data_IF_874947701027
#
_entry.id   IF_874947701027
#
_cell.length_a   1.000
_cell.length_b   1.000
_cell.length_c   1.000
_cell.angle_alpha   90.00
_cell.angle_beta   90.00
_cell.angle_gamma   90.00
#
_symmetry.space_group_name_H-M   'P 1'
#
loop_
_entity.id
_entity.type
_entity.pdbx_description
1 polymer ?
#
# COMPACT_ATOMS: atom_id res chain seq x y z
N UNK A 1 3.64 19.70 -10.56
CA UNK A 1 3.06 19.96 -11.79
C UNK A 1 1.84 18.96 -12.01
N UNK A 2 1.56 17.22 -11.68
CA UNK A 2 0.59 16.72 -11.81
C UNK A 2 -0.57 16.93 -11.16
N UNK A 3 -0.21 17.17 -9.94
CA UNK A 3 -1.33 17.43 -8.83
C UNK A 3 -2.29 18.72 -9.37
N UNK A 4 -2.05 19.51 -9.95
CA UNK A 4 -2.60 21.07 -10.42
C UNK A 4 -2.74 20.86 -11.52
N UNK A 5 -2.44 20.07 -12.65
CA UNK A 5 -3.20 19.09 -13.77
C UNK A 5 -4.20 18.48 -13.52
N UNK A 6 -4.69 17.81 -12.37
CA UNK A 6 -5.54 16.67 -11.84
C UNK A 6 -6.85 17.34 -11.52
N UNK A 7 -6.28 18.50 -10.41
CA UNK A 7 -7.27 19.41 -9.87
C UNK A 7 -7.83 20.72 -11.04
N UNK A 8 -7.01 20.89 -12.40
CA UNK A 8 -7.83 22.16 -13.28
C UNK A 8 -8.43 20.83 -14.26
N UNK A 9 -8.71 19.88 -13.95
CA UNK A 9 -9.26 18.68 -14.61
C UNK A 9 -10.62 18.37 -14.43
N UNK A 10 -10.44 17.64 -12.77
CA UNK A 10 -11.60 17.84 -11.91
C UNK A 10 -12.54 18.93 -12.11
N UNK A 11 -11.57 20.12 -11.93
CA UNK A 11 -12.43 21.54 -11.44
C UNK A 11 -13.49 21.27 -12.90
N UNK A 12 -12.98 21.23 -13.74
CA UNK A 12 -13.79 21.72 -15.66
C UNK A 12 -14.25 20.82 -15.26
N UNK A 13 -14.57 19.21 -15.22
CA UNK A 13 -15.60 18.30 -15.09
C UNK A 13 -16.44 19.19 -14.41
N UNK A 14 -16.38 19.43 -13.12
CA UNK A 14 -17.76 20.13 -12.22
C UNK A 14 -18.40 20.82 -13.10
N UNK A 15 -17.85 21.69 -13.88
CA UNK A 15 -18.46 23.13 -14.49
C UNK A 15 -18.84 23.62 -13.99
N UNK A 16 -18.47 24.57 -12.66
CA UNK A 16 -18.37 25.39 -11.44
C UNK A 16 -17.91 26.69 -11.84
N UNK A 17 -17.86 27.90 -12.41
CA UNK A 17 -17.26 29.01 -12.88
C UNK A 17 -16.94 29.31 -11.66
N UNK A 18 -17.75 29.37 -10.34
CA UNK A 18 -17.08 29.93 -8.88
C UNK A 18 -15.79 29.28 -8.13
N UNK A 19 -15.14 28.43 -8.29
CA UNK A 19 -14.20 27.96 -8.21
C UNK A 19 -13.02 28.39 -8.46
N UNK A 20 -12.42 28.93 -8.19
CA UNK A 20 -10.61 29.44 -8.14
C UNK A 20 -10.19 28.58 -7.72
N UNK A 21 -9.03 28.10 -8.45
CA UNK A 21 -7.65 27.33 -8.44
C UNK A 21 -6.42 28.41 -8.27
N UNK A 22 -5.98 28.32 -6.69
CA UNK A 22 -4.39 29.35 -6.71
C UNK A 22 -3.32 28.56 -6.33
N UNK A 23 -2.44 28.29 -7.09
CA UNK A 23 -1.19 27.42 -7.21
C UNK A 23 -0.08 28.19 -6.24
N UNK A 24 0.38 27.25 -5.56
CA UNK A 24 1.37 27.64 -4.71
C UNK A 24 2.48 26.09 -4.89
N UNK A 25 3.91 26.79 -4.74
CA UNK A 25 4.86 25.99 -4.79
C UNK A 25 5.93 25.68 -3.59
N UNK A 26 5.31 24.49 -3.04
CA UNK A 26 6.42 24.86 -1.32
C UNK A 26 7.63 24.00 -1.69
N UNK A 27 8.29 23.42 -3.30
CA UNK A 27 9.60 22.89 -3.66
C UNK A 27 9.80 22.18 -2.63
N UNK A 28 8.70 21.17 -1.63
CA UNK A 28 8.87 20.28 -0.74
C UNK A 28 9.47 20.70 0.53
N UNK A 29 9.03 21.93 1.04
CA UNK A 29 9.98 22.68 2.05
C UNK A 29 8.37 22.79 3.26
N UNK A 30 9.27 22.31 4.42
CA UNK A 30 7.68 22.30 5.57
C UNK A 30 7.87 24.32 5.52
N UNK A 31 9.05 24.83 5.74
CA UNK A 31 8.75 26.41 6.13
C UNK A 31 8.22 27.26 4.81
N UNK A 32 8.16 26.38 3.55
CA UNK A 32 7.85 26.99 2.21
C UNK A 32 6.29 27.23 2.53
N UNK A 33 5.88 25.84 2.58
CA UNK A 33 4.24 25.38 2.84
C UNK A 33 3.81 26.16 3.87
N UNK A 34 4.50 26.38 5.28
CA UNK A 34 3.76 27.04 6.32
C UNK A 34 3.43 28.42 5.85
N UNK A 35 4.78 29.50 4.82
CA UNK A 35 4.59 30.38 4.45
C UNK A 35 3.12 30.75 3.50
N UNK A 36 3.63 29.52 2.49
CA UNK A 36 2.31 29.70 1.37
C UNK A 36 0.92 29.43 1.92
N UNK A 37 0.58 28.91 3.25
CA UNK A 37 -0.36 28.66 3.97
C UNK A 37 -1.02 30.27 4.77
N UNK A 38 0.21 30.36 4.94
CA UNK A 38 -0.30 32.04 5.52
C UNK A 38 -0.90 32.58 4.96
N UNK A 39 0.15 32.61 3.53
CA UNK A 39 -0.63 33.69 2.14
C UNK A 39 -2.24 33.32 1.36
N UNK A 40 -2.16 32.14 1.76
CA UNK A 40 -3.49 31.69 1.52
C UNK A 40 -4.71 32.12 2.34
N UNK A 41 -3.88 31.97 3.69
CA UNK A 41 -5.45 32.68 5.03
C UNK A 41 -5.82 33.62 4.99
N UNK A 42 -4.39 34.99 4.16
CA UNK A 42 -4.53 35.98 3.97
C UNK A 42 -5.69 36.67 3.32
N UNK A 43 -5.80 35.81 1.65
CA UNK A 43 -6.57 35.59 0.53
C UNK A 43 -8.13 35.20 1.07
N UNK A 44 -8.33 34.54 2.11
CA UNK A 44 -9.56 34.17 2.49
C UNK A 44 -9.75 32.62 1.97
N UNK A 45 -8.52 32.19 1.93
CA UNK A 45 -8.57 30.55 1.06
C UNK A 45 -8.98 29.88 2.60
N UNK A 46 -9.99 28.84 2.29
CA UNK A 46 -10.32 28.08 3.62
C UNK A 46 -10.17 26.35 3.16
N UNK A 47 -9.89 26.10 2.06
CA UNK A 47 -9.39 24.63 1.73
C UNK A 47 -8.46 24.60 0.83
N UNK A 48 -7.27 24.00 1.44
CA UNK A 48 -6.33 23.60 0.61
C UNK A 48 -5.76 22.17 0.19
N UNK A 49 -5.46 21.75 -0.93
CA UNK A 49 -5.07 20.63 -1.60
C UNK A 49 -3.92 20.12 -1.37
N UNK A 50 -3.21 19.34 -0.39
CA UNK A 50 -1.71 19.64 -0.40
C UNK A 50 -1.43 19.84 0.95
N UNK A 51 -0.24 19.56 1.78
CA UNK A 51 0.67 19.53 1.23
C UNK A 51 1.03 17.86 0.56
N UNK A 52 2.05 17.43 -0.26
CA UNK A 52 2.28 16.16 0.09
C UNK A 52 2.66 14.91 0.73
N UNK A 53 3.72 16.24 1.22
CA UNK A 53 4.69 14.99 1.84
C UNK A 53 4.52 15.44 3.70
N UNK A 54 4.61 14.32 4.20
CA UNK A 54 4.51 14.52 5.84
C UNK A 54 5.12 15.70 6.42
N UNK A 55 6.60 15.69 6.09
CA UNK A 55 7.12 16.65 7.51
C UNK A 55 6.60 17.91 6.76
N UNK A 56 5.89 18.20 5.70
CA UNK A 56 5.50 19.86 5.49
C UNK A 56 4.00 19.87 6.36
N UNK A 57 3.64 19.14 6.76
CA UNK A 57 2.10 18.95 8.02
C UNK A 57 2.38 19.48 8.81
N UNK A 58 3.34 19.27 9.71
CA UNK A 58 4.15 19.24 11.41
C UNK A 58 3.34 21.09 11.80
N UNK A 59 3.63 21.78 10.98
CA UNK A 59 3.69 23.27 11.51
C UNK A 59 1.99 23.65 11.20
N UNK A 60 1.35 23.00 10.44
CA UNK A 60 0.00 23.94 10.07
C UNK A 60 -0.94 23.63 10.89
N UNK A 61 -1.21 23.46 12.21
CA UNK A 61 -1.91 23.02 13.19
C UNK A 61 -1.55 24.78 13.62
N UNK A 62 -0.83 25.50 13.65
CA UNK A 62 -1.00 26.80 13.44
C UNK A 62 -1.89 27.62 12.88
N UNK A 63 -2.19 26.99 11.60
CA UNK A 63 -3.32 27.63 10.90
C UNK A 63 -4.58 27.31 10.86
N UNK A 64 -5.28 27.46 12.37
CA UNK A 64 -6.58 26.86 12.14
C UNK A 64 -7.69 27.17 10.89
N UNK A 65 -8.21 28.06 10.52
CA UNK A 65 -9.03 28.99 9.53
C UNK A 65 -8.90 27.96 8.19
N UNK A 66 -7.96 26.77 7.86
CA UNK A 66 -7.88 26.53 6.89
C UNK A 66 -7.95 24.77 6.83
N UNK A 67 -8.76 24.48 6.51
CA UNK A 67 -8.79 22.89 6.08
C UNK A 67 -7.80 22.25 4.54
N UNK A 68 -6.85 22.10 5.39
CA UNK A 68 -5.80 21.03 4.12
C UNK A 68 -6.02 19.82 4.27
N UNK A 69 -6.52 18.96 2.75
CA UNK A 69 -6.46 18.39 2.54
C UNK A 69 -5.05 17.63 1.92
N UNK A 70 -4.42 16.88 3.09
CA UNK A 70 -2.82 16.59 2.24
C UNK A 70 -3.04 15.33 1.96
N UNK A 71 -2.27 15.10 0.81
CA UNK A 71 -2.40 13.77 -0.26
C UNK A 71 -1.05 12.69 0.67
N UNK A 72 -0.59 12.62 2.16
CA UNK A 72 0.10 11.65 2.63
C UNK A 72 -0.82 10.64 2.67
N UNK A 73 0.28 9.65 2.63
CA UNK A 73 -0.28 8.26 3.04
C UNK A 73 -0.33 8.35 4.86
N UNK A 74 0.20 9.15 5.49
CA UNK A 74 0.07 9.12 6.53
C UNK A 74 -0.94 9.02 7.57
N UNK A 75 -1.80 8.54 8.34
CA UNK A 75 -2.77 8.83 9.15
C UNK A 75 -2.98 9.37 10.45
N UNK A 76 -1.68 9.09 11.14
CA UNK A 76 -1.29 9.24 12.65
C UNK A 76 -0.61 10.62 13.10
N UNK A 77 -0.92 11.19 14.12
CA UNK A 77 -0.56 12.28 14.60
C UNK A 77 -0.67 13.54 13.63
N UNK A 78 -1.45 13.47 12.98
CA UNK A 78 -2.13 14.46 11.49
C UNK A 78 -2.97 15.91 12.34
N UNK A 79 -2.42 16.58 12.41
CA UNK A 79 -3.29 18.58 12.99
C UNK A 79 -4.65 18.13 12.74
N UNK A 80 -5.58 18.52 13.56
CA UNK A 80 -7.09 18.49 13.90
C UNK A 80 -7.43 19.60 12.73
N UNK A 81 -6.68 20.45 11.34
CA UNK A 81 -7.33 20.96 10.24
C UNK A 81 -6.54 19.92 9.61
N UNK A 82 -5.62 19.18 9.13
CA UNK A 82 -5.35 18.13 8.84
C UNK A 82 -6.36 16.98 8.17
N UNK A 83 -6.47 16.74 7.08
CA UNK A 83 -7.36 15.21 6.72
C UNK A 83 -6.62 14.73 5.94
N UNK A 84 -5.98 13.03 5.84
CA UNK A 84 -5.06 12.41 4.65
C UNK A 84 -6.15 12.43 3.69
N UNK A 85 -6.49 12.69 2.81
CA UNK A 85 -6.51 12.30 1.42
C UNK A 85 -5.95 11.47 0.61
N UNK A 86 -4.91 10.93 1.13
CA UNK A 86 -4.02 10.09 0.57
C UNK A 86 -4.46 8.87 0.43
N UNK A 87 -3.48 7.81 -0.31
CA UNK A 87 -3.93 6.22 -0.24
C UNK A 87 -3.42 5.60 0.91
N UNK A 88 -3.71 5.20 1.82
CA UNK A 88 -2.89 4.88 3.41
C UNK A 88 -3.50 3.06 3.41
N UNK A 89 -2.66 2.99 4.46
CA UNK A 89 -2.76 1.11 5.01
C UNK A 89 -4.03 1.05 4.80
N UNK A 90 -4.82 1.33 5.87
CA UNK A 90 -6.34 1.37 5.84
C UNK A 90 -7.24 1.34 4.58
N UNK A 91 -6.89 1.95 3.72
CA UNK A 91 -7.70 2.32 2.09
C UNK A 91 -7.54 0.96 1.54
N UNK A 92 -5.97 0.74 1.42
CA UNK A 92 -5.51 -0.54 0.68
C UNK A 92 -6.13 -1.61 1.31
N UNK A 93 -6.36 -1.93 2.56
CA UNK A 93 -6.71 -3.45 3.26
C UNK A 93 -8.00 -3.32 3.43
N UNK A 94 -8.71 -2.59 3.16
CA UNK A 94 -10.27 -2.35 2.57
C UNK A 94 -10.84 -2.60 1.74
N UNK A 95 -9.57 -2.37 0.25
CA UNK A 95 -9.88 -3.00 -1.16
C UNK A 95 -9.17 -3.88 -0.92
N UNK A 96 -8.33 -4.72 -0.30
CA UNK A 96 -7.76 -6.19 -0.45
C UNK A 96 -8.68 -7.29 -0.17
N UNK A 97 -9.55 -6.72 1.62
CA UNK A 97 -10.56 -7.18 2.14
C UNK A 97 -11.87 -7.27 0.53
N UNK A 98 -12.07 -6.81 0.39
CA UNK A 98 -13.24 -6.38 -1.01
C UNK A 98 -12.97 -7.96 -2.00
N UNK A 99 -11.21 -7.41 -2.32
CA UNK A 99 -11.09 -8.53 -3.32
C UNK A 99 -10.79 -9.90 -2.47
N UNK A 100 -10.84 -10.42 -1.62
CA UNK A 100 -10.41 -11.55 -1.19
C UNK A 100 -12.24 -12.32 -0.47
N UNK A 101 -13.37 -11.67 -0.17
CA UNK A 101 -14.71 -11.41 0.16
C UNK A 101 -15.34 -11.59 -1.51
N UNK A 102 -14.52 -11.31 -2.41
CA UNK A 102 -15.39 -11.19 -3.49
C UNK A 102 -14.76 -12.81 -4.60
N UNK A 103 -13.73 -12.85 -4.20
CA UNK A 103 -12.98 -14.33 -4.93
C UNK A 103 -12.95 -15.22 -3.80
N UNK A 104 -13.43 -15.37 -2.90
CA UNK A 104 -13.99 -16.13 -1.82
C UNK A 104 -12.70 -16.79 -1.20
N UNK A 105 -11.38 -16.23 -0.93
CA UNK A 105 -10.31 -16.62 -0.41
C UNK A 105 -10.49 -16.79 0.95
N UNK A 106 -9.56 -18.15 1.19
CA UNK A 106 -10.21 -18.55 2.64
C UNK A 106 -8.82 -18.60 3.77
N UNK A 107 -7.96 -18.53 2.63
CA UNK A 107 -6.49 -18.43 3.62
C UNK A 107 -6.07 -16.85 3.04
N UNK A 108 -5.60 -16.06 3.89
CA UNK A 108 -4.48 -15.19 3.39
C UNK A 108 -3.57 -15.08 4.48
N UNK A 109 -2.26 -14.86 4.41
CA UNK A 109 -0.79 -14.96 4.64
C UNK A 109 -0.59 -13.41 4.66
N UNK A 110 -0.15 -12.45 5.43
CA UNK A 110 0.10 -11.38 5.52
C UNK A 110 2.09 -11.34 5.77
N UNK A 111 2.51 -10.60 4.71
CA UNK A 111 3.99 -10.97 5.10
C UNK A 111 4.47 -8.89 5.52
N UNK A 112 4.80 -8.66 6.54
CA UNK A 112 4.97 -7.33 6.68
C UNK A 112 6.39 -7.19 6.57
N UNK A 113 6.88 -6.26 6.60
CA UNK A 113 8.07 -5.67 6.55
C UNK A 113 8.76 -4.98 7.81
N UNK A 114 9.80 -5.47 8.33
CA UNK A 114 10.46 -5.03 9.27
C UNK A 114 11.16 -3.45 9.05
N UNK A 115 10.42 -2.52 8.96
CA UNK A 115 10.59 -1.06 8.43
C UNK A 115 9.80 0.00 9.68
N UNK A 116 10.05 1.40 9.85
CA UNK A 116 9.86 2.31 10.57
C UNK A 116 8.11 2.44 10.67
N UNK A 117 7.36 1.90 9.16
CA UNK A 117 6.14 2.09 9.44
C UNK A 117 5.40 0.72 9.49
N UNK A 118 5.93 -0.37 9.87
CA UNK A 118 5.64 -1.42 10.26
C UNK A 118 4.43 -1.37 11.30
N UNK A 119 4.20 -0.49 11.93
CA UNK A 119 3.09 -0.25 12.49
C UNK A 119 2.07 0.29 12.22
N UNK A 120 2.34 0.81 10.92
CA UNK A 120 0.79 1.37 10.24
C UNK A 120 0.20 -0.04 9.35
N UNK A 121 1.36 -0.61 8.76
CA UNK A 121 0.55 -1.69 8.09
C UNK A 121 -0.20 -2.52 9.27
N UNK A 122 0.35 -2.77 10.18
CA UNK A 122 -0.23 -3.91 11.49
C UNK A 122 -1.13 -3.56 11.78
N UNK A 123 -1.48 -1.95 12.05
CA UNK A 123 -2.56 -1.09 12.30
C UNK A 123 -4.04 -0.96 10.92
N UNK A 124 -3.59 -1.24 10.26
CA UNK A 124 -4.64 -1.06 8.77
C UNK A 124 -5.16 -2.41 8.50
N UNK A 125 -3.95 -3.67 8.56
CA UNK A 125 -4.58 -5.02 8.99
C UNK A 125 -5.73 -5.05 9.98
N UNK A 126 -5.46 -4.43 11.78
CA UNK A 126 -6.15 -4.84 12.03
C UNK A 126 -7.61 -4.11 11.90
N UNK A 127 -7.87 -2.97 11.47
CA UNK A 127 -8.97 -1.77 11.29
C UNK A 127 -9.50 -2.46 9.71
N UNK A 128 -8.83 -3.28 9.04
CA UNK A 128 -9.54 -3.48 7.85
C UNK A 128 -10.92 -5.07 8.65
N UNK A 129 -10.53 -5.52 9.34
CA UNK A 129 -10.76 -6.55 9.95
C UNK A 129 -10.67 -8.09 9.06
N UNK A 130 -9.97 -7.92 8.08
CA UNK A 130 -9.23 -9.21 7.29
C UNK A 130 -9.11 -10.12 8.33
N UNK A 131 -10.03 -11.61 7.62
CA UNK A 131 -9.65 -12.93 7.78
C UNK A 131 -8.15 -13.18 8.22
N UNK A 132 -6.98 -13.19 8.98
CA UNK A 132 -6.15 -13.90 8.55
C UNK A 132 -5.56 -14.87 9.15
N UNK A 133 -4.82 -15.82 8.36
CA UNK A 133 -4.15 -17.39 8.78
C UNK A 133 -2.75 -17.08 9.37
N UNK A 134 -2.04 -16.60 8.47
CA UNK A 134 -0.73 -16.66 9.20
C UNK A 134 -0.27 -14.75 8.74
N UNK A 135 0.29 -14.44 10.02
CA UNK A 135 1.04 -13.21 9.89
C UNK A 135 2.86 -13.27 9.80
N UNK A 136 3.54 -12.70 9.31
CA UNK A 136 4.80 -13.10 9.26
C UNK A 136 5.94 -11.51 8.82
N UNK A 137 6.57 -11.21 10.00
CA UNK A 137 7.53 -10.12 9.72
C UNK A 137 8.61 -10.45 9.00
N UNK A 138 8.85 -9.99 8.06
CA UNK A 138 10.17 -10.14 7.18
C UNK A 138 11.50 -8.95 7.10
N UNK A 139 12.44 -9.50 7.11
CA UNK A 139 13.52 -8.22 6.98
C UNK A 139 13.91 -7.92 5.10
N UNK A 140 13.65 -6.73 4.72
CA UNK A 140 13.82 -6.05 4.11
C UNK A 140 15.42 -6.52 3.14
N UNK A 141 16.45 -7.01 3.45
CA UNK A 141 17.97 -7.47 3.36
C UNK A 141 17.59 -8.70 2.25
N UNK A 142 17.78 -8.80 1.35
CA UNK A 142 17.84 -9.66 0.31
C UNK A 142 18.29 -10.83 0.49
N UNK A 143 19.43 -11.39 0.76
CA UNK A 143 19.77 -12.41 1.26
C UNK A 143 18.75 -13.16 2.20
N UNK A 144 18.60 -12.15 3.14
CA UNK A 144 17.97 -13.05 4.92
C UNK A 144 16.47 -12.92 4.38
N UNK A 145 15.59 -11.73 3.07
CA UNK A 145 14.36 -12.48 2.72
C UNK A 145 14.30 -13.27 1.92
N UNK A 146 14.87 -13.98 1.27
CA UNK A 146 15.07 -15.49 0.25
C UNK A 146 14.92 -16.47 1.21
N UNK A 147 15.82 -16.73 2.08
CA UNK A 147 15.76 -17.42 3.16
C UNK A 147 14.54 -17.64 4.16
N UNK A 148 13.55 -16.47 4.34
CA UNK A 148 12.47 -16.40 4.95
C UNK A 148 11.52 -16.86 4.27
N UNK A 149 11.57 -16.36 3.27
CA UNK A 149 10.68 -16.90 2.05
C UNK A 149 10.39 -18.33 1.76
N UNK A 150 11.96 -18.96 1.41
CA UNK A 150 11.67 -20.73 1.64
C UNK A 150 11.24 -20.89 2.70
N UNK A 151 11.46 -20.39 3.99
CA UNK A 151 11.37 -21.43 5.59
C UNK A 151 9.47 -21.24 5.32
N UNK A 152 9.08 -19.81 5.47
CA UNK A 152 7.91 -19.64 5.33
C UNK A 152 6.43 -20.40 4.35
N UNK A 153 7.15 -20.49 2.94
CA UNK A 153 6.56 -21.05 1.87
C UNK A 153 6.98 -22.41 2.05
N UNK A 154 8.35 -23.26 3.28
CA UNK A 154 7.83 -24.37 2.67
C UNK A 154 8.65 -24.89 1.42
N UNK A 155 9.19 -24.07 0.78
CA UNK A 155 9.81 -24.07 -0.53
C UNK A 155 10.65 -25.31 -0.56
N UNK A 156 11.35 -25.59 -0.25
CA UNK A 156 12.65 -26.97 -0.50
C UNK A 156 12.15 -27.98 -0.19
N UNK A 157 10.94 -28.20 1.01
CA UNK A 157 10.16 -29.38 1.28
C UNK A 157 9.41 -29.51 0.04
N UNK A 158 8.88 -28.58 -0.52
CA UNK A 158 7.71 -29.10 -1.14
C UNK A 158 8.33 -29.44 -2.96
N UNK A 159 9.41 -28.81 -2.75
CA UNK A 159 10.41 -29.22 -4.44
C UNK A 159 10.70 -30.27 -4.15
N UNK A 160 11.31 -30.52 -2.70
CA UNK A 160 12.36 -32.15 -2.64
C UNK A 160 10.46 -33.11 -3.14
N UNK A 161 9.72 -32.57 -2.19
CA UNK A 161 8.74 -33.46 -2.60
C UNK A 161 8.11 -34.04 -3.97
N UNK A 162 7.86 -32.84 -4.66
CA UNK A 162 8.16 -33.07 -6.19
C UNK A 162 8.49 -33.93 -6.61
N UNK A 163 10.35 -33.91 -6.28
CA UNK A 163 11.18 -34.37 -7.22
C UNK A 163 11.08 -35.77 -6.70
N UNK A 164 10.76 -36.34 -5.24
CA UNK A 164 10.70 -37.52 -5.23
C UNK A 164 9.23 -38.32 -5.28
N UNK A 165 8.13 -37.20 -6.08
CA UNK A 165 7.31 -37.88 -6.77
C UNK A 165 6.90 -38.03 -7.97
N UNK A 166 8.01 -37.29 -8.54
CA UNK A 166 8.67 -37.55 -10.10
C UNK A 166 9.39 -38.73 -10.04
N UNK A 167 10.27 -39.48 -9.47
CA UNK A 167 11.25 -40.26 -9.41
C UNK A 167 10.26 -41.78 -9.33
N UNK A 168 9.51 -41.49 -8.17
CA UNK A 168 8.17 -42.51 -7.79
C UNK A 168 7.63 -43.48 -9.27
N UNK A 169 7.25 -42.12 -9.94
CA UNK A 169 6.34 -42.12 -10.65
C UNK A 169 7.39 -42.94 -12.14
N UNK A 170 8.44 -42.46 -12.30
CA UNK A 170 9.39 -43.18 -13.49
C UNK A 170 9.53 -44.42 -13.39
N UNK A 171 9.20 -45.00 -11.81
CA UNK A 171 9.61 -46.53 -11.28
C UNK A 171 8.60 -46.88 -11.43
N UNK A 172 7.30 -46.24 -11.60
CA UNK A 172 5.88 -47.14 -11.40
C UNK A 172 5.72 -47.51 -13.10
N UNK A 173 4.87 -48.55 -13.43
CA UNK A 173 3.81 -49.43 -14.31
C UNK A 173 2.96 -48.59 -14.61
N UNK A 174 2.25 -47.33 -14.10
CA UNK A 174 1.31 -46.75 -14.61
C UNK A 174 0.71 -46.50 -15.79
N UNK A 175 0.08 -45.97 -16.86
CA UNK A 175 -0.22 -46.19 -18.20
C UNK A 175 -0.45 -44.52 -18.03
N UNK A 176 -0.51 -43.83 -17.45
CA UNK A 176 -0.81 -42.40 -17.39
C UNK A 176 0.75 -41.78 -16.99
N UNK A 177 1.51 -42.33 -16.74
CA UNK A 177 2.34 -42.05 -15.97
C UNK A 177 3.21 -40.76 -16.86
N UNK A 178 3.25 -40.67 -17.96
CA UNK A 178 4.15 -39.73 -18.45
C UNK A 178 3.43 -38.30 -18.69
N UNK A 179 1.97 -38.04 -18.92
CA UNK A 179 1.08 -37.36 -18.45
C UNK A 179 0.80 -36.66 -17.64
N UNK A 180 1.56 -37.58 -16.11
CA UNK A 180 1.66 -36.88 -14.78
C UNK A 180 2.67 -36.63 -14.50
N UNK A 181 4.17 -37.30 -14.87
CA UNK A 181 5.05 -37.01 -14.85
C UNK A 181 5.36 -35.34 -15.60
N UNK A 182 4.81 -34.95 -16.84
CA UNK A 182 4.71 -34.17 -17.71
C UNK A 182 4.47 -32.73 -16.63
N UNK A 183 3.21 -32.83 -16.21
CA UNK A 183 2.46 -31.54 -15.47
C UNK A 183 3.33 -31.47 -14.23
N UNK A 184 4.05 -32.62 -13.25
CA UNK A 184 4.66 -32.40 -11.83
C UNK A 184 6.07 -31.39 -12.55
N UNK A 185 6.94 -32.14 -13.85
CA UNK A 185 7.60 -30.91 -13.59
C UNK A 185 7.59 -29.93 -14.54
N UNK A 186 6.81 -29.29 -15.15
CA UNK A 186 6.59 -28.31 -15.20
C UNK A 186 6.02 -27.29 -14.14
N UNK A 187 5.82 -27.83 -13.08
CA UNK A 187 5.46 -27.12 -11.23
C UNK A 187 6.99 -27.22 -10.83
N UNK A 188 7.45 -28.32 -11.44
CA UNK A 188 8.76 -28.16 -10.57
C UNK A 188 10.31 -26.98 -11.46
N UNK A 189 9.26 -26.77 -12.26
CA UNK A 189 10.38 -25.67 -13.26
C UNK A 189 9.99 -23.97 -13.33
N UNK A 190 8.92 -23.78 -13.00
CA UNK A 190 8.11 -22.92 -12.31
C UNK A 190 8.03 -22.47 -10.79
N UNK A 191 8.37 -23.28 -10.43
CA UNK A 191 8.37 -22.93 -8.46
C UNK A 191 9.48 -23.63 -8.19
#
# INVERSE_FOLDING_TARGET
>A
QSIIKAVRLAVKDINDNSIEIIPKDTASKANKALKSAFELKQMGVKVVIGPVFYESISYLDEIKDITFLSLTNQTLDLPKNVVSAGINSTSQFNTIKKFIETNNIRRTIFLTPIQDYEFEIKKGIKDSRIKIFKDYDYSTEPTKLTKQIEEITNYRIRKQNLKDEILRLKKSNQSNKEKKIKKLEQRYTLG
#
